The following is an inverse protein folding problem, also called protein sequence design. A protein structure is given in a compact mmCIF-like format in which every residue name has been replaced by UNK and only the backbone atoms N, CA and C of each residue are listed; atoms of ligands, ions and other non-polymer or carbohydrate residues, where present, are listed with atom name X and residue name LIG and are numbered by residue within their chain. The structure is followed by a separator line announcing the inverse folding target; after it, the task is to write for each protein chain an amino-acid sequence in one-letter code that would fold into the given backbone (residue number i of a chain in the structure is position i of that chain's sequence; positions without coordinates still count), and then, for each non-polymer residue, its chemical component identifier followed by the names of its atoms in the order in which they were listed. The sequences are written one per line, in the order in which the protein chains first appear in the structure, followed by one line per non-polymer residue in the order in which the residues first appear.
data_IF_281407010394
#
_entry.id   IF_281407010394
#
_cell.length_a   1.000
_cell.length_b   1.000
_cell.length_c   1.000
_cell.angle_alpha   90.00
_cell.angle_beta   90.00
_cell.angle_gamma   90.00
#
_symmetry.space_group_name_H-M   'P 1'
#
loop_
_entity.id
_entity.type
_entity.pdbx_description
1 polymer ?
#
# COMPACT_ATOMS: atom_id res chain seq x y z
N UNK A 1 -7.38 -23.31 4.38
CA UNK A 1 -6.83 -22.24 4.36
C UNK A 1 -7.55 -21.34 5.69
N UNK A 2 -6.40 -20.70 6.72
CA UNK A 2 -7.14 -19.78 8.02
C UNK A 2 -7.01 -18.26 8.06
N UNK A 3 -7.61 -17.40 8.88
CA UNK A 3 -7.42 -16.54 8.59
C UNK A 3 -6.36 -15.67 8.59
N UNK A 4 -5.39 -16.08 8.91
CA UNK A 4 -3.94 -15.93 9.09
C UNK A 4 -3.31 -16.57 7.58
N UNK A 5 -3.63 -16.99 6.21
CA UNK A 5 -3.22 -17.34 4.97
C UNK A 5 -2.78 -16.28 4.49
N UNK A 6 -1.47 -16.40 3.81
CA UNK A 6 -1.87 -15.71 2.59
C UNK A 6 -2.26 -15.27 1.52
N UNK A 7 -2.92 -16.39 1.32
CA UNK A 7 -4.77 -16.42 0.20
C UNK A 7 -5.28 -15.35 0.90
N UNK A 8 -5.35 -15.18 1.78
CA UNK A 8 -6.60 -14.33 2.62
C UNK A 8 -5.95 -12.82 2.69
N UNK A 9 -4.93 -13.07 2.78
CA UNK A 9 -4.21 -11.32 2.87
C UNK A 9 -4.77 -10.99 1.19
N UNK A 10 -4.24 -11.95 0.19
CA UNK A 10 -4.55 -11.60 -1.22
C UNK A 10 -5.86 -11.56 -1.56
N UNK A 11 -6.68 -12.34 -0.67
CA UNK A 11 -8.23 -11.93 -1.02
C UNK A 11 -8.68 -10.89 -1.11
N UNK A 12 -8.32 -9.95 0.99
CA UNK A 12 -9.03 -9.12 1.46
C UNK A 12 -7.75 -8.19 1.05
N UNK A 13 -6.96 -8.09 0.20
CA UNK A 13 -5.86 -6.94 -0.51
C UNK A 13 -6.93 -6.57 -2.54
N UNK A 14 -7.49 -8.01 -3.10
CA UNK A 14 -8.31 -7.78 -4.01
C UNK A 14 -9.57 -7.35 -3.73
N UNK A 15 -10.31 -7.42 -2.54
CA UNK A 15 -11.79 -6.72 -2.32
C UNK A 15 -11.37 -5.17 -1.68
N UNK A 16 -10.22 -4.86 -0.90
CA UNK A 16 -9.58 -3.65 -0.64
C UNK A 16 -9.58 -2.48 -2.24
N UNK A 17 -8.90 -3.48 -3.25
CA UNK A 17 -8.92 -2.86 -4.22
C UNK A 17 -9.87 -2.35 -5.41
N UNK A 18 -11.05 -3.45 -5.23
CA UNK A 18 -12.08 -3.38 -5.62
C UNK A 18 -13.21 -1.97 -5.13
N UNK A 19 -13.00 -1.79 -3.06
CA UNK A 19 -13.86 -1.03 -2.77
C UNK A 19 -13.15 0.71 -3.55
N UNK A 20 -11.76 0.41 -3.26
CA UNK A 20 -11.33 1.94 -3.98
C UNK A 20 -11.54 2.33 -5.47
N UNK A 21 -11.72 0.79 -6.15
CA UNK A 21 -12.19 1.25 -7.36
C UNK A 21 -13.79 1.67 -7.62
N UNK A 22 -14.53 1.82 -6.30
CA UNK A 22 -15.93 2.32 -6.59
C UNK A 22 -15.90 4.02 -5.90
N UNK A 23 -14.66 4.01 -5.19
CA UNK A 23 -14.45 5.04 -4.41
C UNK A 23 -15.17 5.35 -2.78
N UNK A 24 -15.17 3.61 -2.33
CA UNK A 24 -15.33 3.19 -1.37
C UNK A 24 -14.30 2.97 -0.39
N UNK A 25 -13.90 4.32 0.08
CA UNK A 25 -12.24 4.43 0.79
C UNK A 25 -12.38 3.56 2.06
N UNK A 26 -13.77 4.19 2.81
CA UNK A 26 -14.01 3.80 4.31
C UNK A 26 -13.68 2.03 4.10
N UNK A 27 -14.77 1.32 3.28
CA UNK A 27 -14.37 0.20 3.06
C UNK A 27 -13.26 -0.33 2.81
N UNK A 28 -12.40 -0.10 2.13
CA UNK A 28 -11.04 -0.38 1.43
C UNK A 28 -10.18 -0.28 3.02
N UNK A 29 -10.09 0.55 3.55
CA UNK A 29 -9.39 0.66 4.91
C UNK A 29 -8.72 -0.72 5.41
N UNK A 30 -9.93 -0.92 6.24
CA UNK A 30 -9.78 -2.39 6.78
C UNK A 30 -9.43 -3.11 6.44
N UNK A 31 -10.03 -3.51 5.31
CA UNK A 31 -9.19 -4.89 4.74
C UNK A 31 -8.06 -5.03 3.98
N UNK A 32 -7.24 -3.52 3.97
CA UNK A 32 -5.96 -3.53 3.54
C UNK A 32 -5.25 -3.35 4.49
N UNK A 33 -5.70 -2.94 6.02
CA UNK A 33 -4.86 -3.42 6.89
C UNK A 33 -4.76 -4.49 8.01
N UNK A 34 -5.62 -5.06 7.32
CA UNK A 34 -5.90 -6.69 7.89
C UNK A 34 -5.18 -7.24 6.75
N UNK A 35 -5.36 -6.99 5.57
CA UNK A 35 -4.41 -7.61 4.85
C UNK A 35 -2.71 -7.74 4.88
N UNK A 36 -2.01 -5.90 5.31
CA UNK A 36 -0.94 -5.84 5.78
C UNK A 36 -0.40 -6.85 6.97
N UNK A 37 -1.29 -6.74 8.05
CA UNK A 37 -1.18 -7.68 9.29
C UNK A 37 -0.74 -8.76 8.91
N UNK A 38 -1.41 -9.54 8.22
CA UNK A 38 -0.89 -11.05 7.81
C UNK A 38 -0.50 -11.13 6.95
N UNK A 39 0.58 -10.08 6.21
CA UNK A 39 1.73 -10.27 5.18
C UNK A 39 3.18 -10.30 5.92
N UNK A 40 2.62 -9.16 7.03
CA UNK A 40 3.80 -9.18 8.07
C UNK A 40 4.33 -9.49 8.81
N UNK A 41 2.65 -10.87 9.39
CA UNK A 41 2.89 -11.91 10.19
C UNK A 41 3.74 -12.98 9.17
N UNK A 42 3.22 -13.19 8.27
CA UNK A 42 3.56 -14.65 7.66
C UNK A 42 4.63 -14.66 6.79
N UNK A 43 4.42 -13.31 6.01
CA UNK A 43 5.66 -13.21 4.65
C UNK A 43 6.91 -12.28 5.10
N UNK A 44 6.74 -11.71 6.33
CA UNK A 44 7.91 -11.16 6.94
C UNK A 44 7.39 -9.30 6.64
N UNK A 45 8.33 -8.07 7.18
CA UNK A 45 7.97 -7.01 7.09
C UNK A 45 8.37 -6.54 5.85
N UNK A 46 9.42 -7.23 4.91
CA UNK A 46 10.30 -6.79 3.94
C UNK A 46 10.02 -7.44 2.97
N UNK A 47 8.98 -8.30 2.71
CA UNK A 47 8.46 -8.80 1.40
C UNK A 47 7.33 -8.09 0.42
N UNK A 48 7.58 -8.48 -0.59
CA UNK A 48 7.55 -7.84 -2.01
C UNK A 48 5.73 -7.75 -1.78
N UNK A 49 5.16 -8.54 -1.33
CA UNK A 49 3.86 -8.52 -1.24
C UNK A 49 3.28 -7.49 -0.29
N UNK A 50 4.04 -6.91 1.14
CA UNK A 50 3.34 -6.23 2.65
C UNK A 50 3.82 -4.68 1.29
N UNK A 51 4.79 -4.53 0.48
CA UNK A 51 5.25 -4.03 0.18
C UNK A 51 3.72 -3.40 -0.89
N UNK A 52 3.50 -4.25 -1.12
CA UNK A 52 1.91 -4.11 -2.05
C UNK A 52 0.60 -3.62 -1.31
N UNK A 53 0.69 -4.23 -0.19
CA UNK A 53 -0.74 -3.66 1.04
C UNK A 53 -0.27 -2.28 1.56
N UNK A 54 1.07 -1.96 1.58
CA UNK A 54 1.77 -0.10 2.29
C UNK A 54 1.03 0.70 1.14
N UNK A 55 1.34 -0.15 -0.05
CA UNK A 55 0.86 0.87 -1.49
C UNK A 55 -0.74 0.85 -1.30
N UNK A 56 -1.73 -0.05 -1.27
CA UNK A 56 -2.96 0.52 -0.98
C UNK A 56 -3.39 1.13 0.18
N UNK A 57 -2.80 0.82 1.29
CA UNK A 57 -3.20 2.34 2.29
C UNK A 57 -2.38 3.35 1.88
N UNK A 58 -1.34 3.69 1.39
CA UNK A 58 -0.78 4.96 1.31
C UNK A 58 -1.63 5.96 0.46
N UNK A 59 -2.22 5.06 -0.97
CA UNK A 59 -3.30 5.30 -1.83
C UNK A 59 -4.34 6.05 -1.17
N UNK A 60 -5.04 5.00 -0.15
CA UNK A 60 -6.31 5.26 0.45
C UNK A 60 -6.36 6.45 1.28
N UNK A 61 -5.04 6.69 1.86
CA UNK A 61 -4.61 8.21 3.04
C UNK A 61 -4.92 9.34 1.90
N UNK A 62 -4.01 9.16 0.76
CA UNK A 62 -4.24 10.17 0.08
C UNK A 62 -5.21 10.54 -0.44
N UNK A 63 -6.01 10.09 -0.69
CA UNK A 63 -7.63 10.35 -1.31
C UNK A 63 -8.11 11.09 0.16
N UNK A 64 -7.80 10.15 1.07
CA UNK A 64 -8.43 11.06 2.35
C UNK A 64 -8.26 12.53 2.91
N UNK A 65 -7.04 12.43 2.44
CA UNK A 65 -6.18 14.11 2.71
C UNK A 65 -5.28 13.87 3.77
N UNK A 66 -4.72 12.78 4.16
CA UNK A 66 -3.80 12.03 4.86
C UNK A 66 -2.88 12.04 4.56
N UNK A 67 -1.75 13.13 4.09
CA UNK A 67 -1.02 13.20 2.92
C UNK A 67 0.72 12.57 3.88
N UNK A 68 0.50 12.77 5.33
CA UNK A 68 1.87 12.47 6.12
C UNK A 68 2.07 11.11 6.11
N UNK A 69 0.65 10.39 6.29
CA UNK A 69 0.42 8.88 6.43
C UNK A 69 0.61 8.47 5.29
N UNK A 70 0.34 9.00 4.25
CA UNK A 70 0.19 8.24 2.81
C UNK A 70 1.69 8.48 2.49
N UNK A 71 2.36 9.42 2.59
CA UNK A 71 3.87 9.78 2.22
C UNK A 71 4.83 8.38 2.85
N UNK A 72 4.57 8.67 4.45
CA UNK A 72 5.11 7.09 5.09
C UNK A 72 5.48 5.85 4.56
N UNK A 73 4.04 5.49 4.36
CA UNK A 73 3.81 4.61 4.02
C UNK A 73 4.23 4.10 2.18
N UNK A 74 3.82 4.87 1.34
CA UNK A 74 4.80 5.01 0.06
C UNK A 74 6.45 4.48 -0.13
N UNK A 75 6.72 5.19 0.94
CA UNK A 75 8.14 5.40 1.49
C UNK A 75 8.80 4.09 1.58
N UNK A 76 7.43 3.49 2.65
CA UNK A 76 7.88 2.12 3.09
C UNK A 76 7.97 1.37 2.01
N UNK A 77 6.97 1.23 1.22
CA UNK A 77 6.47 0.26 0.01
C UNK A 77 7.88 0.62 -1.41
N UNK A 78 8.20 1.80 -1.02
CA UNK A 78 9.32 2.02 -2.48
C UNK A 78 10.60 1.31 -1.83
N UNK A 79 10.77 1.75 -0.26
CA UNK A 79 12.06 1.02 0.16
C UNK A 79 11.93 -0.55 0.22
N UNK A 80 11.08 -1.28 -0.04
CA UNK A 80 11.43 -2.90 0.32
C UNK A 80 11.16 -3.36 -1.11
N UNK A 81 10.43 -2.45 -2.01
CA UNK A 81 10.40 -2.69 -3.57
C UNK A 81 11.58 -2.40 -4.22
N UNK A 82 12.22 -1.19 -4.16
CA UNK A 82 13.64 -1.58 -4.60
C UNK A 82 14.69 -2.29 -3.59
N UNK A 83 14.95 -2.69 -2.57
CA UNK A 83 15.78 -3.71 -2.43
C UNK A 83 15.49 -5.13 -2.56
N UNK A 84 14.03 -5.24 -3.08
CA UNK A 84 13.65 -6.60 -3.40
C UNK A 84 13.46 -7.13 -4.96
N UNK A 85 12.75 -6.22 -6.18
CA UNK A 85 12.42 -5.90 -7.23
C UNK A 85 14.04 -5.41 -7.94
N UNK A 86 14.64 -4.15 -7.55
CA UNK A 86 15.48 -3.50 -8.20
C UNK A 86 14.52 -2.14 -8.90
N UNK A 87 15.52 -0.85 -8.64
CA UNK A 87 15.16 -0.16 -9.36
C UNK A 87 13.87 0.64 -10.68
N UNK A 88 14.31 -0.81 -11.06
CA UNK A 88 13.93 -0.21 -12.66
C UNK A 88 12.74 -1.45 -12.51
N UNK A 89 12.34 -1.74 -11.87
CA UNK A 89 11.15 -3.07 -12.11
C UNK A 89 9.91 -1.91 -11.81
N UNK A 90 9.05 -2.34 -12.43
CA UNK A 90 7.61 -1.42 -12.84
C UNK A 90 6.58 -1.20 -11.73
N UNK A 91 6.50 -1.92 -10.12
CA UNK A 91 5.66 -1.95 -9.26
C UNK A 91 7.19 -0.78 -8.23
N UNK A 92 8.19 -0.84 -8.60
CA UNK A 92 9.01 0.40 -7.82
C UNK A 92 9.13 1.53 -8.64
N UNK A 93 9.23 1.73 -9.67
CA UNK A 93 8.82 3.15 -10.66
C UNK A 93 7.37 3.48 -10.07
N UNK A 94 6.40 2.40 -10.27
CA UNK A 94 5.04 3.05 -10.11
C UNK A 94 4.87 3.77 -8.31
N UNK A 95 5.74 2.91 -7.17
CA UNK A 95 5.65 3.85 -5.54
C UNK A 95 6.85 5.05 -5.76
N UNK A 96 7.58 4.46 -6.74
CA UNK A 96 8.33 6.08 -6.81
C UNK A 96 7.57 7.46 -7.28
N UNK A 97 6.74 7.16 -8.31
CA UNK A 97 5.77 8.42 -8.84
C UNK A 97 4.81 8.57 -7.84
N UNK A 98 3.94 7.68 -7.45
CA UNK A 98 2.96 7.99 -6.02
C UNK A 98 3.48 8.82 -5.08
N UNK A 99 4.87 8.54 -4.75
CA UNK A 99 5.34 9.34 -3.63
C UNK A 99 6.05 10.61 -3.87
N UNK A 100 6.36 10.91 -5.44
CA UNK A 100 6.71 12.18 -6.06
C UNK A 100 4.93 13.06 -5.89
N UNK A 101 3.85 12.31 -6.41
CA UNK A 101 2.90 13.01 -6.14
C UNK A 101 2.03 13.40 -4.71
N UNK A 102 2.31 12.33 -3.82
CA UNK A 102 2.14 12.75 -2.27
C UNK A 102 2.97 13.93 -2.16
N UNK A 103 4.20 13.90 -2.05
CA UNK A 103 4.82 15.21 -1.59
C UNK A 103 4.58 16.53 -2.41
N UNK A 104 4.70 16.24 -4.00
CA UNK A 104 3.99 17.62 -4.68
C UNK A 104 2.64 18.11 -3.97
N UNK A 105 1.70 17.27 -3.16
CA UNK A 105 0.43 17.74 -2.81
C UNK A 105 0.53 18.34 -1.64
N UNK A 106 1.72 17.80 -0.92
CA UNK A 106 1.92 18.50 0.27
C UNK A 106 2.83 19.69 0.53
N UNK A 107 3.03 20.21 -0.95
CA UNK A 107 4.07 21.51 -0.99
C UNK A 107 2.43 22.60 -1.59
N UNK A 108 1.87 21.62 -2.24
CA UNK A 108 0.51 23.07 -2.92
C UNK A 108 -0.59 22.91 -2.01
N UNK A 109 -0.36 22.07 -0.72
CA UNK A 109 -1.32 22.44 0.34
C UNK A 109 -1.35 23.74 1.27
N UNK A 110 0.08 24.08 1.42
CA UNK A 110 0.46 25.06 2.49
C UNK A 110 0.41 26.61 1.77
#
# INVERSE_FOLDING_TARGET
LGAEHPDTATSLNNLAGLHYAQGNYGAALPLSERALAIREQVLGAEHPDTATSLNNLAINHYYQGDLATAERLMSRALHIREAKLGPDHPYTQGSRQSLAAIRKRMEEGV
#
